data_IF_448132132577
#
_entry.id   IF_448132132577
#
_cell.length_a   1.000
_cell.length_b   1.000
_cell.length_c   1.000
_cell.angle_alpha   90.00
_cell.angle_beta   90.00
_cell.angle_gamma   90.00
#
_symmetry.space_group_name_H-M   'P 1'
#
loop_
_entity.id
_entity.type
_entity.pdbx_description
1 polymer ?
#
# COMPACT_ATOMS: atom_id res chain seq x y z
N UNK A 1 -0.47 23.93 -14.59
CA UNK A 1 -1.18 22.71 -14.47
C UNK A 1 -1.03 21.74 -13.06
N UNK A 2 -0.25 22.64 -12.10
CA UNK A 2 -0.20 22.09 -10.61
C UNK A 2 -1.37 22.25 -9.68
N UNK A 3 -2.72 22.61 -9.63
CA UNK A 3 -3.87 22.99 -9.28
C UNK A 3 -4.45 21.27 -9.38
N UNK A 4 -3.86 20.65 -10.14
CA UNK A 4 -5.26 19.82 -10.56
C UNK A 4 -4.68 18.50 -9.54
N UNK A 5 -3.13 18.20 -9.48
CA UNK A 5 -2.69 17.03 -8.81
C UNK A 5 -2.63 17.28 -7.20
N UNK A 6 -2.63 18.71 -6.68
CA UNK A 6 -2.85 18.93 -5.44
C UNK A 6 -4.18 18.92 -5.04
N UNK A 7 -5.02 19.12 -5.68
CA UNK A 7 -6.67 18.84 -5.48
C UNK A 7 -7.08 17.34 -5.56
N UNK A 8 -6.38 16.61 -6.36
CA UNK A 8 -6.61 15.13 -6.18
C UNK A 8 -5.87 14.16 -5.22
N UNK A 9 -5.01 14.62 -5.07
CA UNK A 9 -4.27 14.44 -3.35
C UNK A 9 -4.86 14.33 -2.29
N UNK A 10 -5.41 15.83 -2.44
CA UNK A 10 -6.06 16.26 -0.84
C UNK A 10 -7.74 15.04 -1.09
N UNK A 11 -8.34 14.63 -1.98
CA UNK A 11 -9.09 13.81 -2.53
C UNK A 11 -9.43 12.87 -1.75
N UNK A 12 -7.86 12.34 -2.77
CA UNK A 12 -7.39 10.76 -1.61
C UNK A 12 -7.21 10.93 -0.65
N UNK A 13 -6.53 11.56 0.10
CA UNK A 13 -6.29 11.32 1.86
C UNK A 13 -7.90 11.73 2.24
N UNK A 14 -8.49 12.72 1.98
CA UNK A 14 -10.08 12.80 3.04
C UNK A 14 -10.65 10.85 2.28
N UNK A 15 -10.28 10.89 0.98
CA UNK A 15 -11.33 9.30 1.05
C UNK A 15 -11.07 8.37 2.06
N UNK A 16 -9.55 8.29 2.10
CA UNK A 16 -8.90 7.39 2.94
C UNK A 16 -9.38 7.63 4.18
N UNK A 17 -9.38 8.84 4.98
CA UNK A 17 -9.79 9.21 6.29
C UNK A 17 -11.52 9.20 6.25
N UNK A 18 -12.22 9.32 5.46
CA UNK A 18 -13.40 9.04 5.36
C UNK A 18 -13.99 7.50 5.01
N UNK A 19 -13.20 6.35 5.00
CA UNK A 19 -13.46 5.23 4.94
C UNK A 19 -13.50 4.17 5.88
N UNK A 20 -14.23 3.42 6.56
CA UNK A 20 -14.70 3.17 7.85
C UNK A 20 -14.99 1.57 7.71
N UNK A 21 -14.80 0.99 6.70
CA UNK A 21 -14.90 -0.48 6.29
C UNK A 21 -13.51 -1.02 5.69
N UNK A 22 -13.47 -2.30 6.25
CA UNK A 22 -12.20 -3.00 5.67
C UNK A 22 -11.75 -3.23 4.63
N UNK A 23 -13.41 -4.17 3.66
CA UNK A 23 -13.36 -4.47 2.36
C UNK A 23 -13.38 -3.40 1.49
N UNK A 24 -13.78 -1.82 2.07
CA UNK A 24 -13.55 -0.79 1.15
C UNK A 24 -12.53 0.10 1.13
N UNK A 25 -11.54 -0.02 2.27
CA UNK A 25 -9.89 0.20 2.31
C UNK A 25 -8.93 -0.09 1.49
N UNK A 26 -9.22 -1.66 1.53
CA UNK A 26 -8.46 -2.91 0.28
C UNK A 26 -8.98 -2.91 -1.47
N UNK A 27 -10.36 -2.27 -1.94
CA UNK A 27 -10.94 -1.80 -2.71
C UNK A 27 -10.03 -0.70 -3.02
N UNK A 28 -9.42 0.55 -2.39
CA UNK A 28 -9.27 1.85 -2.35
C UNK A 28 -7.50 1.13 -2.84
N UNK A 29 -7.21 0.29 -2.19
CA UNK A 29 -5.28 -0.19 -2.21
C UNK A 29 -5.11 -0.40 -3.82
N UNK A 30 -6.32 -1.12 -4.44
CA UNK A 30 -5.96 -2.26 -5.80
C UNK A 30 -6.15 0.35 -6.38
N UNK A 31 -6.96 0.63 -6.14
CA UNK A 31 -7.28 1.80 -6.57
C UNK A 31 -5.80 2.66 -6.76
N UNK A 32 -5.00 2.68 -5.43
CA UNK A 32 -4.12 3.31 -5.33
C UNK A 32 -2.82 2.91 -5.93
N UNK A 33 -2.83 1.65 -5.69
CA UNK A 33 -1.73 0.97 -6.91
C UNK A 33 -1.70 1.47 -8.58
N UNK A 34 -3.01 1.41 -9.20
CA UNK A 34 -3.22 2.07 -10.56
C UNK A 34 -2.53 3.55 -10.83
N UNK A 35 -2.78 4.38 -9.96
CA UNK A 35 -1.80 5.98 -9.24
C UNK A 35 -0.31 5.78 -9.59
N UNK A 36 0.28 4.53 -9.32
CA UNK A 36 1.73 4.78 -9.43
C UNK A 36 2.54 5.57 -10.02
N UNK A 37 2.13 5.43 -11.93
CA UNK A 37 2.61 6.08 -12.67
C UNK A 37 1.99 7.39 -12.80
N UNK A 38 1.05 7.86 -12.16
CA UNK A 38 0.35 9.23 -12.05
C UNK A 38 0.48 10.46 -11.23
N UNK A 39 1.19 9.65 -10.60
CA UNK A 39 1.82 11.03 -9.37
C UNK A 39 3.64 10.99 -8.96
N UNK A 40 4.31 12.09 -8.53
CA UNK A 40 5.51 11.73 -7.78
C UNK A 40 5.74 10.69 -7.25
N UNK A 41 6.61 10.29 -6.84
CA UNK A 41 6.96 8.84 -6.15
C UNK A 41 6.50 9.37 -4.99
N UNK A 42 6.82 10.59 -3.88
CA UNK A 42 6.37 11.03 -2.93
C UNK A 42 5.01 11.47 -1.96
N UNK A 43 4.58 11.55 -3.45
CA UNK A 43 3.23 11.89 -3.40
C UNK A 43 2.50 10.44 -3.43
N UNK A 44 2.39 9.38 -4.11
CA UNK A 44 1.92 8.06 -4.34
C UNK A 44 2.73 7.53 -2.65
N UNK A 45 3.65 7.74 -2.11
CA UNK A 45 4.48 6.89 -1.27
C UNK A 45 3.45 7.31 0.09
N UNK A 46 3.22 9.02 0.21
CA UNK A 46 2.58 9.10 1.17
C UNK A 46 0.81 8.73 1.31
N UNK A 47 0.33 8.46 -0.02
CA UNK A 47 -1.22 8.30 0.37
C UNK A 47 -1.10 7.01 0.01
N UNK A 48 -0.17 6.19 -0.01
CA UNK A 48 0.31 4.18 0.10
C UNK A 48 0.28 4.40 1.49
N UNK A 49 1.56 5.01 2.18
CA UNK A 49 1.58 4.68 3.56
C UNK A 49 0.79 4.78 4.63
N UNK A 50 -0.61 5.79 4.25
CA UNK A 50 -1.52 6.53 4.95
C UNK A 50 -2.77 5.18 4.82
N UNK A 51 -2.98 4.85 3.25
CA UNK A 51 -3.54 3.74 3.56
C UNK A 51 -3.55 2.79 4.24
N UNK A 52 -1.80 2.38 4.88
CA UNK A 52 -1.08 1.00 5.12
C UNK A 52 -1.41 1.28 6.66
N UNK A 53 -1.38 2.53 6.81
CA UNK A 53 -1.29 2.74 8.38
C UNK A 53 -2.54 2.54 8.89
N UNK A 54 -3.89 2.99 8.20
CA UNK A 54 -5.40 2.77 8.58
C UNK A 54 -5.32 1.15 8.48
N UNK A 55 -5.66 0.69 7.32
CA UNK A 55 -5.69 -0.67 7.15
C UNK A 55 -4.66 -1.76 8.43
N UNK A 56 -3.36 -1.27 8.75
CA UNK A 56 -3.18 -2.12 10.09
C UNK A 56 -3.83 -2.01 11.53
N UNK A 57 -4.93 -0.26 11.58
CA UNK A 57 -6.00 0.07 12.50
C UNK A 57 -6.78 -1.30 12.38
N UNK A 58 -7.22 -1.76 11.39
CA UNK A 58 -8.14 -2.52 11.00
C UNK A 58 -7.74 -4.27 11.36
N UNK A 59 -6.43 -4.31 11.25
CA UNK A 59 -5.81 -5.77 11.27
C UNK A 59 -5.11 -6.02 13.05
N UNK A 60 -5.00 -5.09 13.71
CA UNK A 60 -4.16 -4.86 14.78
C UNK A 60 -5.11 -4.28 15.76
N UNK A 61 -6.19 -3.71 15.94
CA UNK A 61 -6.97 -2.71 16.84
C UNK A 61 -6.44 -2.55 18.52
N UNK A 62 -6.52 -1.38 19.10
CA UNK A 62 -6.68 -1.64 20.80
C UNK A 62 -8.11 -1.94 21.12
N UNK A 63 -8.10 -3.32 21.36
CA UNK A 63 -9.46 -4.21 21.93
C UNK A 63 -10.23 -3.27 23.16
N UNK A 64 -9.56 -2.44 23.62
CA UNK A 64 -10.03 -1.91 24.68
C UNK A 64 -10.21 -0.04 24.53
N UNK A 65 -10.17 0.14 23.49
CA UNK A 65 -10.94 1.32 23.34
C UNK A 65 -11.56 0.91 22.36
N UNK A 66 -11.91 0.33 21.16
CA UNK A 66 -12.47 0.07 20.12
C UNK A 66 -14.12 -0.91 19.99
N UNK A 67 -14.69 -0.03 19.61
CA UNK A 67 -16.13 -0.21 19.44
C UNK A 67 -16.24 -0.66 17.50
N UNK A 68 -15.93 -1.96 17.05
CA UNK A 68 -16.33 -2.88 15.86
C UNK A 68 -17.64 -3.25 15.54
N UNK A 69 -17.86 -2.90 14.23
CA UNK A 69 -19.26 -3.73 13.85
C UNK A 69 -19.25 -4.67 12.80
N UNK A 70 -19.26 -5.71 12.80
CA UNK A 70 -19.33 -7.06 11.53
C UNK A 70 -20.77 -7.03 10.72
N UNK A 71 -20.66 -6.95 9.79
CA UNK A 71 -21.75 -6.49 8.86
C UNK A 71 -22.16 -8.06 7.76
N UNK A 72 -23.62 -8.53 8.21
CA UNK A 72 -23.75 -9.66 8.17
C UNK A 72 -24.28 -9.53 5.95
N UNK A 73 -24.10 -10.18 5.62
CA UNK A 73 -24.92 -10.40 4.24
C UNK A 73 -26.55 -10.07 4.52
N UNK A 74 -27.08 -10.55 4.97
CA UNK A 74 -28.55 -9.82 4.98
C UNK A 74 -28.50 -8.10 5.59
N UNK A 75 -27.46 -7.60 5.77
CA UNK A 75 -27.03 -6.31 6.26
C UNK A 75 -27.78 -6.14 7.61
N UNK A 76 -27.54 -7.20 8.59
CA UNK A 76 -27.79 -7.39 10.01
C UNK A 76 -25.83 -6.75 10.61
N UNK A 77 -26.09 -6.09 11.58
CA UNK A 77 -24.53 -5.90 12.39
C UNK A 77 -24.58 -6.61 14.06
N UNK A 78 -23.70 -7.00 14.17
CA UNK A 78 -23.51 -7.21 15.43
C UNK A 78 -21.49 -6.55 16.07
N UNK A 79 -22.20 -6.03 17.07
CA UNK A 79 -20.37 -5.11 17.71
C UNK A 79 -20.20 -6.54 18.20
N UNK A 80 -18.42 -6.48 17.83
CA UNK A 80 -17.63 -7.40 18.17
C UNK A 80 -17.25 -7.37 19.10
N UNK A 81 -17.25 -8.17 20.49
CA UNK A 81 -17.02 -8.03 21.37
C UNK A 81 -15.46 -7.95 21.79
N UNK A 82 -15.14 -7.51 23.39
CA UNK A 82 -13.62 -6.93 23.90
C UNK A 82 -12.93 -8.72 23.40
N UNK A 83 -13.99 -9.71 23.79
CA UNK A 83 -12.58 -10.90 24.40
C UNK A 83 -12.24 -11.57 23.09
N UNK A 84 -13.54 -11.14 21.71
CA UNK A 84 -12.99 -11.88 20.62
C UNK A 84 -11.56 -11.12 19.90
N UNK A 85 -11.67 -9.60 20.27
CA UNK A 85 -10.46 -8.89 19.90
C UNK A 85 -9.18 -9.41 20.66
N UNK A 86 -9.15 -9.57 21.91
CA UNK A 86 -8.41 -10.18 22.90
C UNK A 86 -8.07 -11.55 22.37
N UNK A 87 -8.70 -12.69 21.70
CA UNK A 87 -8.77 -13.55 21.79
C UNK A 87 -8.11 -14.25 19.93
N UNK A 88 -8.37 -13.08 19.28
CA UNK A 88 -7.51 -12.74 17.90
C UNK A 88 -6.27 -12.44 18.02
N UNK A 89 -5.86 -11.75 19.07
CA UNK A 89 -3.95 -11.34 19.19
C UNK A 89 -3.93 -12.60 19.65
N UNK A 90 -4.04 -13.20 21.26
CA UNK A 90 -3.40 -14.60 21.64
C UNK A 90 -2.95 -15.49 20.69
N UNK A 91 -3.64 -15.60 19.52
CA UNK A 91 -3.87 -16.42 18.35
C UNK A 91 -2.63 -16.31 17.24
N UNK A 92 -2.32 -14.97 17.40
CA UNK A 92 -1.22 -14.40 16.30
C UNK A 92 -2.05 -14.19 15.30
N UNK A 93 -3.66 -14.25 14.68
CA UNK A 93 -3.89 -13.79 14.36
C UNK A 93 -4.57 -12.39 13.65
N UNK A 94 -4.51 -12.16 12.38
CA UNK A 94 -5.21 -10.84 12.33
C UNK A 94 -6.72 -10.89 12.50
N UNK A 95 -7.34 -9.71 12.78
CA UNK A 95 -8.64 -9.84 13.46
C UNK A 95 -9.48 -9.91 11.77
N UNK A 96 -9.16 -9.32 10.98
CA UNK A 96 -9.91 -9.73 9.59
C UNK A 96 -10.13 -11.35 9.26
N UNK A 97 -8.84 -11.65 9.67
CA UNK A 97 -8.65 -13.43 9.23
C UNK A 97 -9.39 -13.75 10.54
N UNK A 98 -9.38 -13.68 11.64
CA UNK A 98 -10.35 -14.25 12.93
C UNK A 98 -11.60 -14.19 12.71
N UNK A 99 -12.12 -12.99 12.49
CA UNK A 99 -13.71 -12.41 12.01
C UNK A 99 -13.85 -13.02 10.90
N UNK A 100 -13.45 -13.80 9.81
CA UNK A 100 -14.05 -14.38 8.80
C UNK A 100 -14.12 -16.07 9.22
N UNK A 101 -13.17 -16.53 10.60
CA UNK A 101 -13.04 -17.97 11.01
C UNK A 101 -14.20 -17.73 11.78
N UNK A 102 -14.48 -16.97 12.78
CA UNK A 102 -16.18 -16.92 14.11
C UNK A 102 -17.18 -16.70 13.40
N UNK A 103 -17.37 -16.02 12.28
CA UNK A 103 -18.25 -15.37 11.54
C UNK A 103 -18.30 -15.71 9.89
N UNK A 104 -18.59 -17.11 9.61
CA UNK A 104 -18.96 -17.09 8.18
C UNK A 104 -19.28 -16.48 7.36
N UNK A 105 -20.71 -15.74 7.63
CA UNK A 105 -21.48 -14.70 6.74
C UNK A 105 -21.39 -13.40 7.27
N UNK A 106 -19.70 -13.10 8.05
CA UNK A 106 -19.71 -11.70 7.53
C UNK A 106 -19.22 -11.41 6.33
N UNK A 107 -19.51 -10.38 5.76
CA UNK A 107 -19.40 -9.47 4.29
C UNK A 107 -17.75 -8.86 4.70
N UNK A 108 -18.37 -7.72 5.62
CA UNK A 108 -17.71 -6.94 6.35
C UNK A 108 -17.44 -6.49 7.91
N UNK A 109 -16.62 -5.72 7.73
CA UNK A 109 -16.40 -5.25 9.38
C UNK A 109 -16.26 -3.90 9.39
N UNK A 110 -16.85 -2.63 10.07
CA UNK A 110 -16.78 -1.30 10.29
C UNK A 110 -15.85 -0.85 11.53
N UNK A 111 -14.89 -0.06 11.85
CA UNK A 111 -14.80 0.86 12.78
C UNK A 111 -15.17 2.26 12.70
N UNK A 112 -16.47 2.53 13.58
CA UNK A 112 -16.97 3.41 13.77
C UNK A 112 -16.00 4.94 13.83
N UNK A 113 -16.55 5.99 13.07
CA UNK A 113 -15.19 6.71 13.08
C UNK A 113 -15.26 7.89 14.38
N UNK A 114 -16.33 7.87 15.38
CA UNK A 114 -16.24 8.52 16.49
C UNK A 114 -14.97 7.68 17.43
N UNK A 115 -14.86 6.20 17.07
CA UNK A 115 -13.79 5.80 17.95
C UNK A 115 -12.22 5.40 16.90
N UNK A 116 -12.57 5.76 15.63
CA UNK A 116 -11.13 5.70 15.02
C UNK A 116 -10.63 7.63 15.13
N UNK A 117 -11.17 8.42 15.76
CA UNK A 117 -10.80 9.67 15.75
C UNK A 117 -10.33 10.10 17.76
N UNK A 118 -10.96 9.30 18.41
CA UNK A 118 -10.48 8.64 20.03
C UNK A 118 -9.25 7.94 19.63
N UNK A 119 -8.98 7.06 19.08
CA UNK A 119 -7.72 6.30 18.75
C UNK A 119 -6.33 7.00 18.18
N UNK A 120 -6.65 8.21 17.20
CA UNK A 120 -6.08 8.93 16.62
C UNK A 120 -5.14 9.57 17.32
N UNK A 121 -5.82 10.71 18.97
CA UNK A 121 -5.92 11.52 19.64
C UNK A 121 -5.34 10.90 21.17
N UNK A 122 -5.74 9.91 20.75
CA UNK A 122 -4.89 8.88 21.96
C UNK A 122 -3.38 9.22 21.49
N UNK A 123 -2.77 10.15 22.15
CA UNK A 123 -1.26 10.40 22.22
C UNK A 123 -0.82 8.68 23.19
N UNK A 124 0.70 8.03 22.84
CA UNK A 124 0.84 6.61 23.43
C UNK A 124 0.78 6.99 24.59
N UNK A 125 -0.05 6.28 25.36
CA UNK A 125 -0.33 6.17 27.18
C UNK A 125 0.94 5.43 27.41
N UNK A 126 2.05 6.61 28.37
CA UNK A 126 3.27 6.48 29.21
C UNK A 126 2.19 5.29 29.92
N UNK A 127 2.11 3.77 29.89
CA UNK A 127 2.05 2.81 30.68
C UNK A 127 3.36 1.86 30.83
N UNK A 128 3.30 2.24 32.02
CA UNK A 128 4.82 1.74 32.90
C UNK A 128 4.61 0.27 32.19
N UNK A 129 5.53 -0.69 31.25
CA UNK A 129 5.92 -2.12 30.97
C UNK A 129 6.95 -1.71 31.80
N UNK A 130 6.83 -3.47 32.52
CA UNK A 130 8.09 -3.67 33.44
C UNK A 130 9.49 -4.08 32.41
N UNK A 131 10.75 -3.23 32.83
CA UNK A 131 11.64 -3.14 31.67
C UNK A 131 11.89 -4.37 31.29
N UNK A 132 11.95 -3.99 29.74
CA UNK A 132 12.22 -4.69 28.70
C UNK A 132 13.50 -4.00 28.29
N UNK A 133 14.61 -5.35 27.71
CA UNK A 133 15.98 -4.95 27.78
C UNK A 133 16.04 -3.47 26.67
N UNK A 134 16.75 -2.49 26.51
CA UNK A 134 16.95 -1.03 25.76
C UNK A 134 18.02 -1.76 24.26
N UNK A 135 18.16 -2.79 24.60
CA UNK A 135 19.17 -3.55 23.51
C UNK A 135 18.23 -4.29 22.13
N UNK A 136 16.91 -4.54 22.54
CA UNK A 136 15.81 -5.36 21.76
C UNK A 136 15.24 -4.15 20.54
N UNK A 137 15.17 -3.20 21.12
CA UNK A 137 14.59 -1.94 20.48
C UNK A 137 15.19 -1.77 19.38
N UNK A 138 16.72 -1.24 19.44
CA UNK A 138 17.23 -1.34 18.00
C UNK A 138 17.33 -2.18 17.22
N UNK A 139 17.35 -3.93 17.73
CA UNK A 139 17.27 -4.71 17.07
C UNK A 139 16.55 -4.80 16.15
N UNK A 140 14.78 -4.48 16.52
CA UNK A 140 13.65 -4.53 15.55
C UNK A 140 14.07 -3.12 14.93
N UNK A 141 14.63 -2.07 14.78
CA UNK A 141 14.47 -1.08 14.04
C UNK A 141 15.71 -1.32 13.09
N UNK A 142 16.59 -2.24 13.33
CA UNK A 142 17.67 -2.13 12.50
C UNK A 142 17.36 -3.50 11.49
N UNK A 143 16.64 -4.60 11.99
CA UNK A 143 15.63 -6.12 10.89
C UNK A 143 14.79 -5.30 9.88
N UNK A 144 14.16 -4.21 10.41
CA UNK A 144 13.04 -3.47 9.38
C UNK A 144 14.21 -2.81 8.54
N UNK A 145 15.21 -2.06 9.11
CA UNK A 145 16.24 -1.00 7.96
C UNK A 145 17.05 -2.08 7.28
N UNK A 146 17.15 -3.28 7.09
CA UNK A 146 17.91 -4.08 6.14
C UNK A 146 16.88 -4.79 5.82
N UNK A 147 15.85 -5.02 6.31
CA UNK A 147 14.38 -5.45 5.12
C UNK A 147 14.22 -4.63 4.54
N UNK A 148 14.39 -3.52 4.20
CA UNK A 148 14.31 -2.17 3.23
C UNK A 148 15.07 -2.14 2.47
N UNK A 149 16.49 -2.10 3.05
CA UNK A 149 17.72 -2.28 2.16
C UNK A 149 17.68 -3.54 0.76
N UNK A 150 17.61 -4.58 1.78
CA UNK A 150 17.23 -5.75 0.78
C UNK A 150 16.18 -5.45 -0.10
N UNK A 151 15.03 -4.78 -0.01
CA UNK A 151 13.61 -4.41 -1.08
C UNK A 151 14.69 -3.19 -1.61
N UNK A 152 15.50 -2.10 -1.39
CA UNK A 152 15.87 -1.61 -2.44
C UNK A 152 17.27 -1.79 -3.01
N UNK A 153 17.61 -3.40 -2.67
CA UNK A 153 18.86 -4.05 -3.49
C UNK A 153 18.39 -4.64 -4.52
N UNK A 154 17.36 -5.28 -4.11
CA UNK A 154 16.64 -5.83 -5.23
C UNK A 154 15.68 -5.21 -6.40
N UNK A 155 15.67 -4.15 -5.80
CA UNK A 155 14.89 -3.21 -6.80
C UNK A 155 15.88 -2.55 -8.02
N UNK A 156 17.36 -2.24 -7.24
CA UNK A 156 18.38 -2.09 -7.94
C UNK A 156 19.02 -2.70 -9.08
N UNK A 157 19.01 -4.14 -8.43
CA UNK A 157 19.02 -5.21 -9.28
C UNK A 157 18.53 -5.70 -10.39
N UNK A 158 17.19 -5.38 -10.35
CA UNK A 158 15.89 -5.42 -11.20
C UNK A 158 16.28 -4.18 -12.37
N UNK A 159 16.22 -3.37 -11.70
CA UNK A 159 16.52 -2.04 -12.39
C UNK A 159 18.09 -2.26 -13.66
N UNK A 160 19.07 -2.70 -12.76
CA UNK A 160 20.22 -3.57 -13.28
C UNK A 160 20.30 -3.91 -14.36
N UNK A 161 19.67 -5.51 -14.23
CA UNK A 161 18.70 -6.51 -15.23
C UNK A 161 17.79 -5.60 -16.33
N UNK A 162 17.26 -5.02 -16.23
CA UNK A 162 16.32 -4.32 -17.43
C UNK A 162 17.41 -3.57 -18.45
N UNK A 163 18.22 -2.63 -17.16
CA UNK A 163 19.12 -1.97 -18.04
C UNK A 163 20.11 -2.59 -19.42
N UNK A 164 20.85 -3.67 -18.32
CA UNK A 164 21.33 -4.66 -19.52
C UNK A 164 20.75 -5.11 -20.18
N UNK A 165 19.43 -5.75 -20.30
CA UNK A 165 18.86 -6.17 -21.25
C UNK A 165 18.02 -5.13 -22.16
N UNK A 166 17.61 -4.14 -21.88
CA UNK A 166 17.11 -3.04 -22.79
C UNK A 166 17.86 -2.34 -23.75
N UNK A 167 18.72 -1.64 -23.22
CA UNK A 167 19.90 -1.01 -23.46
C UNK A 167 20.58 -1.79 -25.09
N UNK A 168 20.98 -3.27 -24.95
CA UNK A 168 20.85 -3.30 -25.93
C UNK A 168 20.22 -3.65 -26.92
N UNK A 169 18.99 -4.23 -26.65
CA UNK A 169 18.14 -4.42 -27.90
C UNK A 169 17.51 -2.95 -28.23
N UNK A 170 17.36 -1.84 -27.54
CA UNK A 170 17.12 -0.76 -28.11
C UNK A 170 18.67 -0.24 -29.04
N UNK A 171 19.70 -0.56 -28.97
CA UNK A 171 20.59 -0.36 -29.77
C UNK A 171 20.62 -0.85 -30.90
N UNK A 172 20.70 -2.09 -31.10
CA UNK A 172 20.13 -3.25 -32.14
C UNK A 172 18.88 -2.62 -33.12
N UNK A 173 17.60 -2.44 -32.46
CA UNK A 173 17.14 -1.70 -33.16
C UNK A 173 17.34 -0.39 -33.69
N UNK A 174 18.01 0.48 -32.82
CA UNK A 174 17.99 1.89 -33.90
C UNK A 174 19.29 1.78 -34.91
N UNK A 175 19.99 0.79 -34.93
CA UNK A 175 20.49 -0.07 -35.91
C UNK A 175 20.01 -0.72 -37.23
N UNK A 176 18.79 -1.06 -36.89
CA UNK A 176 18.06 -1.54 -38.10
C UNK A 176 17.25 -0.73 -38.48
N UNK A 177 16.97 0.11 -37.79
CA UNK A 177 16.03 1.40 -37.82
C UNK A 177 17.17 2.24 -39.50
N UNK A 178 18.42 2.75 -38.86
CA UNK A 178 19.02 3.38 -39.49
C UNK A 178 19.60 2.30 -41.02
N UNK A 179 19.71 1.00 -41.33
CA UNK A 179 20.03 0.03 -42.18
C UNK A 179 18.64 0.14 -43.30
N UNK A 180 17.90 0.32 -43.04
CA UNK A 180 16.23 0.27 -43.53
C UNK A 180 16.18 1.81 -43.99
N UNK A 181 16.84 3.24 -43.12
CA UNK A 181 16.78 4.03 -44.09
C UNK A 181 17.49 4.52 -44.94
N UNK A 182 18.96 3.88 -44.29
CA UNK A 182 19.92 4.17 -45.73
C UNK A 182 20.21 3.32 -47.08
N UNK A 183 18.85 2.14 -46.89
CA UNK A 183 18.50 1.24 -48.06
C UNK A 183 17.43 2.24 -48.87
N UNK A 184 16.53 2.98 -48.15
CA UNK A 184 15.32 3.86 -48.85
C UNK A 184 16.26 4.71 -49.32
N UNK A 185 16.98 5.66 -48.43
CA UNK A 185 18.14 6.50 -49.17
C UNK A 185 19.04 6.26 -50.80
N UNK A 186 19.30 4.54 -50.92
CA UNK A 186 19.72 4.48 -51.80
C UNK A 186 19.12 4.62 -53.12
N UNK A 187 17.98 3.98 -52.72
CA UNK A 187 17.06 3.15 -53.76
C UNK A 187 16.01 5.11 -54.41
N UNK A 188 16.06 5.74 -53.51
CA UNK A 188 15.63 7.52 -53.78
C UNK A 188 16.41 7.70 -54.31
N UNK A 189 17.91 8.12 -54.30
CA UNK A 189 18.64 8.04 -54.65
C UNK A 189 19.06 7.25 -56.48
N UNK A 190 19.14 6.50 -56.55
CA UNK A 190 18.94 5.56 -57.93
C UNK A 190 17.70 5.87 -58.96
N UNK A 191 16.29 6.04 -58.16
CA UNK A 191 15.49 6.84 -58.89
C UNK A 191 15.49 8.10 -59.41
N UNK A 192 16.21 9.13 -59.15
CA UNK A 192 16.68 10.25 -59.41
C UNK A 192 17.65 9.95 -60.32
N UNK A 193 18.19 9.37 -61.13
CA UNK A 193 19.25 9.37 -62.19
C UNK A 193 18.87 8.71 -63.58
N UNK A 194 17.49 8.18 -63.05
CA UNK A 194 16.63 7.72 -64.23
C UNK A 194 15.95 8.94 -64.75
#
# INVERSE_FOLDING_TARGET
METRETDDYHKMLTRIDSINRYRSLLALQDEIWKMHSKYPFSVYANIKGRLAEKIKLFEGPNCDSISMRIIFINGSWVNLEKADCLAAQQKGMKLPDFVAVKYPHAVDFEIPQDTLKSMASAKPSTGTAPLGNPNQEFSIAIEVLQTRLEYLIRIVDHMESLYTAAIPRISENIKEINGKLDELYKRLDSFKQQ
#
